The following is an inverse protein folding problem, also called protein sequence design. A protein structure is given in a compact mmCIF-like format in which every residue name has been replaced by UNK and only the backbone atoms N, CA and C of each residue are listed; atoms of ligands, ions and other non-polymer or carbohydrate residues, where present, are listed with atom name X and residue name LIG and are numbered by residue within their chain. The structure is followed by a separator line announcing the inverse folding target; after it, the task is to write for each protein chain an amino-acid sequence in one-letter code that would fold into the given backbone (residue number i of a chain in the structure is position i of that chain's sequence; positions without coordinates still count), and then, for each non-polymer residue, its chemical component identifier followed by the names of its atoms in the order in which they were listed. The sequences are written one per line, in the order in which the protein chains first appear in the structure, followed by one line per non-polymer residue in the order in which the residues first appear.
data_IF_805736143461
#
_entry.id   IF_805736143461
#
_cell.length_a   1.000
_cell.length_b   1.000
_cell.length_c   1.000
_cell.angle_alpha   90.00
_cell.angle_beta   90.00
_cell.angle_gamma   90.00
#
_symmetry.space_group_name_H-M   'P 1'
#
loop_
_entity.id
_entity.type
_entity.pdbx_description
1 polymer ?
#
# COMPACT_ATOMS: atom_id res chain seq x y z
N UNK A 1 -11.83 21.46 15.96
CA UNK A 1 -11.31 19.97 15.32
C UNK A 1 -12.14 19.58 14.05
N UNK A 2 -11.08 19.46 13.15
CA UNK A 2 -10.99 18.82 12.22
C UNK A 2 -11.32 17.71 11.42
N UNK A 3 -12.30 16.89 10.87
CA UNK A 3 -12.60 15.67 10.78
C UNK A 3 -11.61 15.68 9.24
N UNK A 4 -9.91 15.43 9.84
CA UNK A 4 -9.96 14.13 8.64
C UNK A 4 -10.28 13.26 8.06
N UNK A 5 -10.33 13.09 7.38
CA UNK A 5 -11.47 11.56 6.94
C UNK A 5 -10.61 10.34 7.07
N UNK A 6 -11.34 9.57 8.03
CA UNK A 6 -10.47 8.72 8.47
C UNK A 6 -10.45 7.70 6.91
N UNK A 7 -8.88 7.02 7.01
CA UNK A 7 -9.10 5.86 6.17
C UNK A 7 -9.80 4.98 6.20
N UNK A 8 -10.68 4.55 6.99
CA UNK A 8 -11.29 3.40 6.96
C UNK A 8 -12.66 3.78 6.20
N UNK A 9 -12.92 4.99 5.97
CA UNK A 9 -14.12 5.51 4.99
C UNK A 9 -13.83 5.68 4.21
N UNK A 10 -12.48 5.36 3.45
CA UNK A 10 -12.16 6.23 2.38
C UNK A 10 -12.04 4.73 1.37
N UNK A 11 -11.79 4.76 -0.28
CA UNK A 11 -11.91 3.88 -1.15
C UNK A 11 -10.69 2.79 -0.82
N UNK A 12 -9.56 3.65 -0.36
CA UNK A 12 -8.52 2.88 0.06
C UNK A 12 -8.32 2.05 1.27
N UNK A 13 -9.69 2.85 2.25
CA UNK A 13 -9.54 1.66 2.99
C UNK A 13 -10.46 0.50 3.30
N UNK A 14 -11.52 0.47 2.34
CA UNK A 14 -12.48 -0.25 1.93
C UNK A 14 -11.31 -1.52 0.75
N UNK A 15 -10.62 -0.82 -0.05
CA UNK A 15 -9.68 -1.98 -0.64
C UNK A 15 -9.06 -2.75 -0.07
N UNK A 16 -8.66 -2.51 1.20
CA UNK A 16 -7.57 -2.94 1.92
C UNK A 16 -7.96 -3.63 3.19
N UNK A 17 -9.39 -3.16 3.42
CA UNK A 17 -10.23 -4.28 4.17
C UNK A 17 -10.77 -5.64 3.19
N UNK A 18 -11.20 -5.16 2.13
CA UNK A 18 -11.57 -6.35 1.18
C UNK A 18 -10.16 -7.15 0.86
N UNK A 19 -9.21 -6.61 1.02
CA UNK A 19 -7.51 -7.64 0.60
C UNK A 19 -7.78 -8.62 1.91
N UNK A 20 -7.45 -7.53 3.09
CA UNK A 20 -7.06 -8.25 4.46
C UNK A 20 -8.47 -9.69 4.31
N UNK A 21 -9.43 -9.55 4.05
CA UNK A 21 -10.85 -10.10 4.15
C UNK A 21 -10.13 -12.03 3.40
N UNK A 22 -9.55 -11.76 2.36
CA UNK A 22 -9.44 -12.53 0.72
C UNK A 22 -7.57 -13.40 1.24
N UNK A 23 -7.26 -12.89 2.32
CA UNK A 23 -5.99 -13.16 2.90
C UNK A 23 -6.42 -14.95 3.49
N UNK A 24 -5.98 -15.74 2.74
CA UNK A 24 -6.01 -17.12 3.76
C UNK A 24 -4.90 -17.39 4.48
N UNK A 25 -3.60 -16.71 3.94
CA UNK A 25 -2.83 -16.89 5.01
C UNK A 25 -1.87 -15.81 5.95
N UNK A 26 -1.88 -16.59 7.31
CA UNK A 26 -1.92 -15.69 8.79
C UNK A 26 -0.68 -14.01 8.21
N UNK A 27 0.96 -14.60 7.70
CA UNK A 27 1.71 -13.25 7.45
C UNK A 27 1.34 -12.73 6.52
N UNK A 28 0.59 -12.64 5.76
CA UNK A 28 -0.58 -12.01 4.45
C UNK A 28 -1.24 -11.02 5.11
N UNK A 29 -2.13 -11.19 5.75
CA UNK A 29 -2.98 -10.48 6.87
C UNK A 29 -2.23 -9.74 8.03
N UNK A 30 -1.55 -10.21 8.22
CA UNK A 30 -0.34 -9.22 9.34
C UNK A 30 -0.02 -8.24 8.02
N UNK A 31 0.66 -8.74 7.44
CA UNK A 31 1.29 -7.57 6.84
C UNK A 31 0.34 -6.60 6.09
N UNK A 32 -0.94 -7.07 5.69
CA UNK A 32 -1.63 -5.68 5.30
C UNK A 32 -2.17 -5.12 6.30
N UNK A 33 -2.69 -5.82 7.92
CA UNK A 33 -2.91 -4.85 9.16
C UNK A 33 -1.91 -3.71 9.68
N UNK A 34 -0.55 -4.17 9.49
CA UNK A 34 0.41 -3.45 9.56
C UNK A 34 0.55 -2.07 8.03
N UNK A 35 0.01 -2.60 7.15
CA UNK A 35 0.27 -1.32 6.24
C UNK A 35 -1.08 -0.78 6.39
N UNK A 36 -2.26 -1.02 6.87
CA UNK A 36 -2.98 0.15 6.84
C UNK A 36 -2.63 0.53 8.22
N UNK A 37 -2.23 0.07 9.47
CA UNK A 37 -2.15 1.41 10.68
C UNK A 37 -0.47 2.20 10.12
N UNK A 38 0.02 1.91 9.30
CA UNK A 38 1.30 3.12 8.36
C UNK A 38 0.36 3.75 7.74
N UNK A 39 -0.55 3.32 7.01
CA UNK A 39 -1.73 4.23 5.95
C UNK A 39 -2.36 5.26 6.80
N UNK A 40 -3.09 4.63 7.75
CA UNK A 40 -3.70 5.11 9.22
C UNK A 40 -2.77 6.58 9.78
N UNK A 41 -1.43 6.45 9.95
CA UNK A 41 -0.48 7.60 10.55
C UNK A 41 0.07 8.16 9.37
N UNK A 42 -0.20 7.90 8.15
CA UNK A 42 0.45 8.86 7.21
C UNK A 42 -0.86 9.65 7.07
N UNK A 43 -1.77 9.68 6.79
CA UNK A 43 -3.19 10.32 6.78
C UNK A 43 -3.09 11.15 8.26
N UNK A 44 -3.44 10.97 8.85
CA UNK A 44 -3.30 11.74 10.27
C UNK A 44 -1.74 12.61 11.04
N UNK A 45 -0.84 12.46 9.90
CA UNK A 45 0.29 13.91 10.44
C UNK A 45 1.36 13.54 10.46
N UNK A 46 1.66 11.83 10.96
CA UNK A 46 3.10 11.79 11.88
C UNK A 46 4.50 11.01 10.95
N UNK A 47 5.63 11.65 10.42
CA UNK A 47 6.39 10.64 10.05
C UNK A 47 6.59 10.46 8.55
N UNK A 48 5.97 11.33 7.63
CA UNK A 48 5.77 10.79 6.44
C UNK A 48 6.80 9.88 5.44
N UNK A 49 8.28 10.25 6.16
CA UNK A 49 9.53 10.27 5.00
C UNK A 49 9.76 8.89 4.95
N UNK A 50 9.56 8.05 6.43
CA UNK A 50 10.17 6.49 6.55
C UNK A 50 9.38 5.93 6.57
N UNK A 51 7.59 5.80 6.51
CA UNK A 51 6.80 5.04 6.67
C UNK A 51 6.94 3.52 5.82
N UNK A 52 7.12 4.20 4.49
CA UNK A 52 7.47 2.36 3.90
C UNK A 52 8.90 2.00 3.84
N UNK A 53 9.61 2.31 4.90
CA UNK A 53 10.82 1.71 4.94
C UNK A 53 10.70 1.01 6.25
N UNK A 54 10.08 1.94 7.03
CA UNK A 54 9.69 1.12 8.46
C UNK A 54 8.48 -0.06 8.56
N UNK A 55 7.22 0.23 7.38
CA UNK A 55 6.69 -0.80 7.00
C UNK A 55 7.38 -2.32 6.75
N UNK A 56 8.54 -1.85 5.28
CA UNK A 56 9.28 -2.81 4.88
C UNK A 56 10.08 -3.76 6.18
N UNK A 57 10.87 -2.54 6.98
CA UNK A 57 11.33 -3.54 8.49
C UNK A 57 10.62 -4.27 9.53
N UNK A 58 9.25 -3.58 9.76
CA UNK A 58 8.35 -4.26 10.33
C UNK A 58 8.08 -5.83 10.22
N UNK A 59 7.82 -5.88 8.89
CA UNK A 59 7.15 -6.86 8.14
C UNK A 59 7.66 -8.65 8.33
N UNK A 60 7.09 -9.15 8.87
CA UNK A 60 7.93 -10.58 9.49
C UNK A 60 8.52 -11.53 8.60
N UNK A 61 9.23 -12.49 8.46
CA UNK A 61 10.10 -13.19 7.75
C UNK A 61 9.38 -14.02 7.34
N UNK A 62 7.61 -14.11 7.90
CA UNK A 62 7.00 -15.19 6.72
C UNK A 62 6.39 -14.76 6.03
N UNK A 63 6.25 -13.41 6.00
CA UNK A 63 5.59 -12.67 4.68
C UNK A 63 6.98 -12.73 3.83
N UNK A 64 7.76 -12.46 3.92
CA UNK A 64 9.12 -11.88 3.35
C UNK A 64 9.57 -13.65 2.71
N UNK A 65 9.29 -14.68 3.12
CA UNK A 65 9.65 -16.29 2.42
C UNK A 65 8.09 -16.03 1.47
N UNK A 66 7.11 -16.15 1.44
CA UNK A 66 5.96 -16.27 0.60
C UNK A 66 6.48 -15.20 -0.78
N UNK A 67 6.89 -13.90 -0.09
CA UNK A 67 6.97 -12.93 -1.43
C UNK A 67 8.03 -13.55 -2.34
N UNK A 68 9.74 -14.24 -1.67
CA UNK A 68 10.58 -14.65 -2.71
C UNK A 68 9.58 -15.94 -3.28
N UNK A 69 9.17 -16.77 -2.75
CA UNK A 69 8.02 -17.77 -3.33
C UNK A 69 7.44 -16.98 -4.80
N UNK A 70 7.60 -16.14 -4.60
CA UNK A 70 6.59 -14.88 -5.78
C UNK A 70 5.07 -15.54 -5.08
N UNK A 71 4.44 -15.93 -3.88
CA UNK A 71 2.82 -16.35 -3.89
C UNK A 71 2.46 -14.87 -4.47
N UNK A 72 1.38 -15.26 -4.81
CA UNK A 72 0.64 -14.71 -5.38
C UNK A 72 -0.29 -13.29 -4.70
N UNK A 73 -0.65 -13.74 -3.58
CA UNK A 73 -1.28 -12.77 -2.65
C UNK A 73 0.01 -12.56 -1.89
N UNK A 74 0.73 -12.40 -1.70
CA UNK A 74 2.09 -11.61 -0.81
C UNK A 74 2.58 -11.02 -1.81
N UNK A 75 2.94 -11.32 -3.05
CA UNK A 75 2.94 -10.53 -4.15
C UNK A 75 2.00 -9.39 -4.40
N UNK A 76 0.67 -9.32 -4.20
CA UNK A 76 -0.39 -8.31 -4.05
C UNK A 76 -0.15 -7.44 -2.82
N UNK A 77 -0.10 -7.76 -1.85
CA UNK A 77 0.40 -6.89 -0.30
C UNK A 77 1.39 -6.04 -0.96
N UNK A 78 2.53 -6.69 -1.68
CA UNK A 78 3.77 -5.89 -1.49
C UNK A 78 3.53 -5.07 -2.41
N UNK A 79 2.29 -4.69 -3.53
CA UNK A 79 2.07 -3.85 -4.42
C UNK A 79 1.24 -3.16 -4.11
N UNK A 80 0.28 -3.53 -2.96
CA UNK A 80 -0.53 -2.09 -2.27
C UNK A 80 0.47 -1.37 -1.34
N UNK A 81 1.90 -1.94 -0.94
CA UNK A 81 2.67 -1.16 -0.18
C UNK A 81 3.40 -0.19 -0.86
N UNK A 82 3.44 0.22 -1.90
CA UNK A 82 3.27 0.97 -3.26
C UNK A 82 2.48 2.43 -2.85
N UNK A 83 1.57 2.09 -2.04
CA UNK A 83 0.60 3.60 -1.41
C UNK A 83 1.49 4.27 -0.64
N UNK A 84 2.26 3.33 0.77
CA UNK A 84 3.36 4.03 0.87
C UNK A 84 4.24 5.09 0.72
N UNK A 85 5.00 3.91 -0.28
CA UNK A 85 6.65 4.40 -1.07
C UNK A 85 5.68 5.78 -1.89
N UNK A 86 4.56 5.49 -2.71
CA UNK A 86 4.44 6.71 -3.33
C UNK A 86 4.35 8.21 -2.45
N UNK A 87 3.84 7.78 -1.61
CA UNK A 87 3.07 9.09 -0.47
C UNK A 87 5.10 9.62 0.19
N UNK A 88 6.23 8.75 0.53
CA UNK A 88 7.32 9.12 0.49
C UNK A 88 8.25 10.02 -0.40
N UNK A 89 7.71 9.55 -1.89
CA UNK A 89 8.00 10.15 -3.09
C UNK A 89 8.58 11.65 -3.24
N UNK A 90 7.55 12.43 -2.51
CA UNK A 90 7.27 13.46 -2.48
C UNK A 90 8.24 14.11 -1.64
N UNK A 91 9.07 13.31 -0.26
CA UNK A 91 10.03 13.81 0.80
C UNK A 91 11.31 13.30 0.44
N UNK A 92 11.53 12.24 -0.22
CA UNK A 92 12.59 11.27 -0.24
C UNK A 92 12.64 10.56 -1.98
N UNK A 93 14.20 12.05 -2.15
CA UNK A 93 14.59 11.72 -3.68
C UNK A 93 14.67 10.19 -4.05
N UNK A 94 15.70 9.44 -3.48
CA UNK A 94 16.18 8.55 -3.55
C UNK A 94 15.16 7.29 -3.61
N UNK A 95 14.02 7.68 -2.97
CA UNK A 95 12.81 6.44 -3.48
C UNK A 95 12.11 6.89 -4.61
N UNK A 96 12.14 7.82 -5.14
CA UNK A 96 11.45 8.98 -6.32
C UNK A 96 11.30 7.92 -7.64
N UNK A 97 9.98 7.23 -8.34
CA UNK A 97 9.68 6.69 -9.21
C UNK A 97 9.45 5.03 -8.67
N UNK A 98 10.12 4.50 -7.35
CA UNK A 98 9.80 3.27 -6.50
C UNK A 98 8.90 2.89 -6.89
N UNK A 99 7.43 3.63 -6.60
CA UNK A 99 6.23 2.90 -6.61
C UNK A 99 5.86 2.47 -7.99
N UNK A 100 5.90 3.07 -9.18
CA UNK A 100 6.05 2.44 -10.58
C UNK A 100 6.50 1.92 -10.31
N UNK A 101 8.26 1.20 -10.41
CA UNK A 101 8.93 -0.16 -10.56
C UNK A 101 8.62 -1.12 -10.07
N UNK A 102 8.06 -0.76 -8.40
CA UNK A 102 7.72 -1.79 -8.00
C UNK A 102 6.59 -2.63 -8.34
N UNK A 103 5.46 -1.95 -8.88
CA UNK A 103 4.22 -2.34 -9.38
C UNK A 103 4.26 -3.23 -10.84
N UNK A 104 5.19 -2.67 -11.42
CA UNK A 104 5.58 -3.26 -12.37
C UNK A 104 6.34 -4.66 -12.30
N UNK A 105 7.07 -4.60 -11.39
CA UNK A 105 8.07 -6.13 -11.07
C UNK A 105 7.14 -7.10 -10.66
N UNK A 106 6.05 -6.24 -10.03
CA UNK A 106 5.01 -7.54 -9.44
C UNK A 106 4.10 -8.00 -10.48
N UNK A 107 3.98 -7.20 -11.75
CA UNK A 107 3.06 -7.60 -12.51
C UNK A 107 4.02 -8.62 -13.28
N UNK A 108 5.53 -8.34 -13.61
CA UNK A 108 6.09 -9.31 -14.37
C UNK A 108 6.92 -10.60 -13.29
N UNK A 109 6.30 -10.78 -12.40
CA UNK A 109 7.14 -11.88 -11.66
C UNK A 109 5.68 -13.20 -11.58
N UNK A 110 4.41 -12.29 -12.23
CA UNK A 110 3.35 -13.15 -11.95
C UNK A 110 2.87 -13.99 -12.94
N UNK A 111 2.73 -15.38 -13.19
CA UNK A 111 2.17 -15.49 -14.58
C UNK A 111 0.51 -15.26 -14.97
N UNK A 112 0.33 -15.52 -16.19
CA UNK A 112 -0.91 -15.56 -16.20
C UNK A 112 -2.30 -15.51 -15.43
N UNK A 113 -2.05 -17.17 -15.15
CA UNK A 113 -2.67 -17.63 -13.94
C UNK A 113 -3.01 -16.95 -12.72
N UNK A 114 -1.89 -16.77 -12.07
CA UNK A 114 -1.44 -15.65 -10.96
C UNK A 114 -2.39 -14.63 -11.45
N UNK A 115 -2.43 -13.75 -12.40
CA UNK A 115 -2.32 -12.80 -12.79
C UNK A 115 -3.72 -12.49 -12.85
N UNK A 116 -4.74 -13.82 -13.29
CA UNK A 116 -5.89 -13.59 -12.84
C UNK A 116 -6.79 -14.17 -11.78
N UNK A 117 -6.02 -15.09 -11.10
CA UNK A 117 -6.14 -15.29 -9.62
C UNK A 117 -6.49 -14.41 -8.74
N UNK A 118 -5.41 -13.18 -8.78
CA UNK A 118 -5.73 -11.78 -8.07
C UNK A 118 -6.24 -10.89 -8.88
N UNK A 119 -7.01 -10.75 -9.88
CA UNK A 119 -7.36 -10.09 -11.01
C UNK A 119 -6.45 -8.46 -10.50
N UNK A 120 -5.51 -9.19 -11.23
CA UNK A 120 -4.27 -7.51 -10.77
C UNK A 120 -4.69 -6.32 -11.68
N UNK A 121 -5.13 -6.81 -13.15
CA UNK A 121 -5.56 -5.24 -13.55
C UNK A 121 -6.57 -4.74 -12.94
N UNK A 122 -7.63 -4.88 -12.21
CA UNK A 122 -8.27 -4.12 -11.34
C UNK A 122 -7.49 -3.68 -10.11
N UNK A 123 -6.76 -4.32 -9.52
CA UNK A 123 -5.85 -4.57 -8.03
C UNK A 123 -4.89 -3.65 -8.31
N UNK A 124 -4.42 -3.38 -9.81
CA UNK A 124 -3.36 -2.18 -10.08
C UNK A 124 -3.89 -1.32 -10.05
N UNK A 125 -4.78 -0.84 -11.06
CA UNK A 125 -5.77 0.24 -11.53
C UNK A 125 -6.19 0.68 -9.67
N UNK A 126 -7.10 0.36 -8.96
CA UNK A 126 -7.08 0.67 -7.46
C UNK A 126 -6.30 1.30 -6.63
N UNK A 127 -4.44 0.56 -6.44
CA UNK A 127 -3.50 1.01 -5.89
C UNK A 127 -3.24 2.51 -6.70
N UNK A 128 -3.32 2.30 -7.74
CA UNK A 128 -3.01 3.92 -8.38
C UNK A 128 -4.00 5.03 -8.14
N UNK A 129 -5.25 4.71 -8.18
CA UNK A 129 -6.18 6.08 -7.96
C UNK A 129 -5.93 5.85 -6.60
N UNK A 130 -5.66 4.91 -5.60
CA UNK A 130 -5.72 4.91 -3.97
C UNK A 130 -4.50 5.67 -3.89
N UNK A 131 -3.27 5.98 -4.37
CA UNK A 131 -2.20 6.74 -4.77
C UNK A 131 -2.94 8.01 -4.91
N UNK A 132 -3.49 8.61 -5.60
CA UNK A 132 -3.87 9.73 -6.04
C UNK A 132 -4.95 10.33 -4.73
N UNK A 133 -5.85 9.84 -4.77
CA UNK A 133 -6.67 9.96 -3.38
C UNK A 133 -5.99 10.29 -1.96
N UNK A 134 -4.79 9.76 -1.78
CA UNK A 134 -4.18 9.93 -0.73
C UNK A 134 -3.55 11.05 -0.67
N UNK A 135 -2.66 11.62 -2.12
CA UNK A 135 -2.15 12.63 -2.39
C UNK A 135 -3.10 13.72 -2.01
N UNK A 136 -4.62 13.69 -2.77
CA UNK A 136 -5.40 14.62 -2.46
C UNK A 136 -5.92 14.93 -1.17
N UNK A 137 -6.16 13.73 -0.50
CA UNK A 137 -6.87 14.04 1.15
C UNK A 137 -5.48 14.83 1.95
N UNK A 138 -3.93 14.99 1.28
CA UNK A 138 -3.01 15.21 2.20
C UNK A 138 -3.28 17.24 1.71
N UNK A 139 -3.58 17.53 0.57
CA UNK A 139 -3.31 18.47 -0.38
C UNK A 139 -4.33 19.27 0.49
N UNK A 140 -5.96 18.37 0.70
CA UNK A 140 -6.98 19.30 1.23
C UNK A 140 -6.46 19.35 2.92
N UNK A 141 -6.11 18.60 3.60
CA UNK A 141 -5.48 19.03 5.12
C UNK A 141 -4.28 19.87 5.27
N UNK A 142 -3.85 20.20 4.10
CA UNK A 142 -2.69 20.85 4.43
C UNK A 142 -3.23 22.55 3.76
N UNK A 143 -4.15 22.56 2.80
CA UNK A 143 -4.59 24.07 2.64
C UNK A 143 -5.52 24.75 3.30
N UNK A 144 -5.95 23.49 4.46
CA UNK A 144 -6.72 24.02 5.56
C UNK A 144 -6.03 25.00 6.83
N UNK A 145 -5.27 24.87 6.88
CA UNK A 145 -4.12 25.72 7.88
C UNK A 145 -3.67 26.80 7.16
N UNK A 146 -3.55 27.63 6.52
CA UNK A 146 -3.28 29.06 5.92
C UNK A 146 -4.32 30.45 6.06
#
# INVERSE_FOLDING_TARGET
MIDIPALAGSNVGHSLQFLHDQMHHESDRRAIQLLQRFLDRYVTGNDHNRLAAIWMASVEDGYWARLRDHQPHAVLVFAYSTLLVRASEHECWWISGWSLRILRACSDIMSLQEVATVDWAYREHRIRAGADELADMLRLAQGKGG
#
